data_IF_460938698622
#
_entry.id   IF_460938698622
#
_cell.length_a   1.000
_cell.length_b   1.000
_cell.length_c   1.000
_cell.angle_alpha   90.00
_cell.angle_beta   90.00
_cell.angle_gamma   90.00
#
_symmetry.space_group_name_H-M   'P 1'
#
loop_
_entity.id
_entity.type
_entity.pdbx_description
1 polymer ?
#
# COMPACT_ATOMS: atom_id res chain seq x y z
N UNK A 1 0.19 -35.18 -29.83
CA UNK A 1 0.67 -34.55 -31.52
C UNK A 1 0.51 -33.06 -30.64
N UNK A 2 1.58 -32.92 -29.67
CA UNK A 2 3.29 -32.16 -29.78
C UNK A 2 2.82 -30.67 -30.34
N UNK A 3 2.56 -29.83 -29.20
CA UNK A 3 3.71 -28.57 -29.20
C UNK A 3 3.76 -27.91 -27.66
N UNK A 4 4.48 -28.61 -27.22
CA UNK A 4 5.54 -28.28 -26.01
C UNK A 4 6.57 -29.21 -26.26
N UNK A 5 7.46 -28.24 -26.47
CA UNK A 5 8.88 -29.12 -25.50
C UNK A 5 10.19 -27.91 -26.22
N UNK A 6 10.40 -26.96 -27.06
CA UNK A 6 11.27 -25.99 -27.88
C UNK A 6 11.74 -24.39 -27.64
N UNK A 7 11.29 -23.97 -26.14
CA UNK A 7 11.74 -22.82 -25.83
C UNK A 7 12.40 -22.56 -24.41
N UNK A 8 12.21 -24.01 -23.82
CA UNK A 8 12.98 -23.97 -22.07
C UNK A 8 14.26 -25.07 -22.58
N UNK A 9 15.33 -24.70 -23.25
CA UNK A 9 16.84 -25.28 -23.27
C UNK A 9 17.49 -23.98 -23.02
N UNK A 10 17.55 -22.42 -22.50
CA UNK A 10 18.21 -21.49 -22.68
C UNK A 10 18.33 -20.27 -22.01
N UNK A 11 17.30 -20.63 -20.86
CA UNK A 11 17.45 -19.77 -19.43
C UNK A 11 17.62 -20.46 -18.29
N UNK A 12 19.26 -21.15 -17.77
CA UNK A 12 19.72 -21.09 -16.64
C UNK A 12 19.64 -20.36 -15.78
N UNK A 13 18.23 -20.42 -15.56
CA UNK A 13 17.71 -19.18 -14.44
C UNK A 13 18.44 -20.18 -13.14
N UNK A 14 19.81 -19.76 -12.70
CA UNK A 14 20.53 -20.27 -11.49
C UNK A 14 19.58 -20.48 -10.32
N UNK A 15 18.99 -21.52 -9.90
CA UNK A 15 18.46 -21.66 -8.58
C UNK A 15 19.68 -20.86 -7.44
N UNK A 16 19.11 -19.65 -6.73
CA UNK A 16 19.90 -19.22 -6.06
C UNK A 16 20.37 -20.21 -4.61
N UNK A 17 21.68 -20.36 -5.19
CA UNK A 17 22.47 -21.33 -3.91
C UNK A 17 22.39 -20.52 -2.53
N UNK A 18 21.50 -21.55 -1.94
CA UNK A 18 21.29 -21.35 0.05
C UNK A 18 23.08 -20.52 -0.05
N UNK A 19 23.10 -19.62 0.06
CA UNK A 19 24.34 -18.79 0.87
C UNK A 19 23.71 -18.85 2.16
N UNK A 20 24.62 -19.98 2.96
CA UNK A 20 24.34 -19.95 4.33
C UNK A 20 25.51 -18.62 4.43
N UNK A 21 25.14 -17.46 4.71
CA UNK A 21 25.99 -16.66 5.80
C UNK A 21 26.26 -17.07 7.10
N UNK A 22 27.52 -17.71 7.49
CA UNK A 22 28.04 -17.86 8.52
C UNK A 22 28.16 -16.73 9.60
N UNK A 23 27.18 -16.28 10.17
CA UNK A 23 27.21 -15.19 11.04
C UNK A 23 28.24 -15.42 12.11
N UNK A 24 29.33 -14.77 12.39
CA UNK A 24 29.82 -14.43 13.68
C UNK A 24 28.86 -13.99 14.92
N UNK A 25 29.64 -14.21 16.16
CA UNK A 25 29.05 -14.46 17.26
C UNK A 25 28.02 -13.09 17.75
N UNK A 26 28.05 -11.98 16.96
CA UNK A 26 27.83 -10.49 17.01
C UNK A 26 26.96 -9.90 16.32
N UNK A 27 26.33 -10.98 14.87
CA UNK A 27 25.47 -10.30 13.87
C UNK A 27 24.22 -10.61 13.97
N UNK A 28 23.36 -10.20 14.52
CA UNK A 28 21.92 -10.65 14.92
C UNK A 28 21.03 -10.56 13.34
N UNK A 29 21.65 -10.26 12.43
CA UNK A 29 20.61 -9.88 11.10
C UNK A 29 20.70 -10.88 10.13
N UNK A 30 19.52 -12.01 10.31
CA UNK A 30 19.32 -13.01 9.54
C UNK A 30 18.78 -12.22 8.10
N UNK A 31 19.22 -12.70 7.08
CA UNK A 31 18.98 -12.73 5.59
C UNK A 31 17.25 -13.25 5.29
N UNK A 32 16.60 -13.91 6.13
CA UNK A 32 15.02 -14.21 5.76
C UNK A 32 14.53 -13.84 7.11
N UNK A 33 13.14 -13.46 7.31
CA UNK A 33 12.20 -13.25 8.08
C UNK A 33 11.45 -13.95 7.70
N UNK A 34 10.29 -14.79 8.68
CA UNK A 34 9.27 -15.88 8.28
C UNK A 34 8.16 -15.38 9.10
N UNK A 35 7.04 -15.07 8.32
CA UNK A 35 5.71 -15.10 8.72
C UNK A 35 4.96 -15.84 8.91
N UNK A 36 4.57 -15.87 10.44
CA UNK A 36 3.01 -16.70 10.30
C UNK A 36 1.54 -16.54 10.60
N UNK A 37 1.26 -16.57 9.25
CA UNK A 37 -0.36 -15.86 8.69
C UNK A 37 -1.23 -16.17 9.78
N UNK A 38 -2.00 -15.14 9.79
CA UNK A 38 -3.29 -14.86 10.68
C UNK A 38 -3.61 -13.59 11.51
N UNK A 39 -4.91 -13.80 11.78
CA UNK A 39 -5.26 -12.58 12.33
C UNK A 39 -5.14 -12.39 13.99
N UNK A 40 -4.63 -14.34 14.45
CA UNK A 40 -3.80 -14.08 16.39
C UNK A 40 -2.81 -14.33 15.64
N UNK A 41 -2.07 -14.02 14.78
CA UNK A 41 -0.28 -14.38 15.07
C UNK A 41 0.01 -13.02 14.38
N UNK A 42 1.50 -13.25 13.65
CA UNK A 42 1.78 -12.21 12.76
C UNK A 42 1.21 -11.21 11.85
N UNK A 43 -0.56 -10.92 11.37
CA UNK A 43 -0.76 -11.09 10.61
C UNK A 43 -1.10 -10.74 9.18
N UNK A 44 -1.47 -10.54 8.14
CA UNK A 44 -1.03 -11.07 7.08
C UNK A 44 -0.02 -9.92 6.12
N UNK A 45 0.49 -10.71 5.30
CA UNK A 45 1.91 -10.19 4.37
C UNK A 45 0.88 -8.39 3.69
N UNK A 46 1.71 -7.73 3.72
CA UNK A 46 1.33 -5.97 3.46
C UNK A 46 2.47 -5.33 2.94
N UNK A 47 2.36 -4.27 2.00
CA UNK A 47 3.36 -3.33 1.37
C UNK A 47 3.88 -2.93 2.93
N UNK A 48 3.36 -2.48 3.93
CA UNK A 48 4.15 -1.97 5.10
C UNK A 48 5.56 -3.24 5.80
N UNK A 49 5.32 -4.71 5.69
CA UNK A 49 6.15 -5.69 5.83
C UNK A 49 6.96 -5.81 4.85
N UNK A 50 6.79 -5.55 3.71
CA UNK A 50 7.95 -5.29 2.28
C UNK A 50 9.31 -4.64 2.61
N UNK A 51 8.49 -3.05 2.94
CA UNK A 51 9.22 -2.08 3.40
C UNK A 51 10.41 -2.13 4.33
N UNK A 52 9.93 -2.83 5.02
CA UNK A 52 10.35 -3.13 6.33
C UNK A 52 11.77 -4.14 6.34
N UNK A 53 11.47 -5.51 5.40
CA UNK A 53 12.24 -6.27 4.62
C UNK A 53 13.38 -5.96 4.11
N UNK A 54 12.53 -5.16 3.23
CA UNK A 54 13.80 -4.74 2.28
C UNK A 54 15.02 -3.64 2.58
N UNK A 55 14.66 -3.12 3.79
CA UNK A 55 15.62 -1.96 4.89
C UNK A 55 16.83 -2.69 5.50
N UNK A 56 16.10 -3.99 5.91
CA UNK A 56 17.44 -5.39 6.47
C UNK A 56 17.89 -5.34 5.26
N UNK A 57 17.35 -5.88 4.44
CA UNK A 57 18.32 -6.06 2.95
C UNK A 57 19.06 -5.66 2.10
N UNK A 58 18.84 -4.18 2.48
CA UNK A 58 19.88 -3.20 2.00
C UNK A 58 21.04 -3.17 3.11
N UNK A 59 20.69 -3.04 4.50
CA UNK A 59 21.25 -3.04 5.44
C UNK A 59 22.70 -4.20 5.57
N UNK A 60 22.08 -5.12 4.86
CA UNK A 60 22.93 -6.54 5.18
C UNK A 60 23.56 -6.37 3.58
N UNK A 61 23.00 -5.83 2.66
CA UNK A 61 23.88 -5.71 1.05
C UNK A 61 24.77 -4.67 1.30
N UNK A 62 24.71 -3.36 1.82
CA UNK A 62 25.63 -2.26 2.02
C UNK A 62 26.94 -3.10 2.56
N UNK A 63 26.79 -4.06 3.76
CA UNK A 63 27.69 -4.33 4.27
C UNK A 63 28.42 -5.03 3.90
N UNK A 64 27.98 -6.35 3.15
CA UNK A 64 28.06 -7.60 2.86
C UNK A 64 29.28 -7.21 1.06
N UNK A 65 28.32 -5.89 0.66
CA UNK A 65 29.07 -5.32 -0.76
C UNK A 65 29.33 -3.88 -0.99
N UNK A 66 30.56 -3.53 -0.38
CA UNK A 66 30.17 -2.36 -0.10
C UNK A 66 30.72 -1.40 -1.29
N UNK A 67 31.59 -2.31 -2.45
CA UNK A 67 31.70 -1.95 -3.97
C UNK A 67 30.60 -2.22 -5.12
N UNK A 68 29.35 -2.63 -4.61
CA UNK A 68 28.35 -3.13 -5.21
C UNK A 68 27.42 -2.59 -5.47
N UNK A 69 26.04 -2.32 -6.81
CA UNK A 69 25.09 -1.65 -6.97
C UNK A 69 24.15 -2.86 -7.00
N UNK A 70 23.28 -2.56 -5.72
CA UNK A 70 21.77 -3.61 -6.01
C UNK A 70 20.67 -3.28 -6.15
N UNK A 71 20.20 -3.65 -7.20
CA UNK A 71 18.75 -4.30 -8.23
C UNK A 71 17.50 -5.00 -7.13
N UNK A 72 16.35 -4.16 -6.88
CA UNK A 72 15.85 -4.77 -6.20
C UNK A 72 14.27 -4.59 -7.28
N UNK A 73 13.91 -5.48 -8.06
CA UNK A 73 12.49 -5.14 -8.79
C UNK A 73 11.55 -6.22 -8.22
N UNK A 74 10.34 -6.11 -8.16
CA UNK A 74 9.67 -6.48 -6.95
C UNK A 74 7.96 -6.25 -8.56
N UNK A 75 7.29 -7.59 -8.73
CA UNK A 75 6.62 -7.78 -9.41
C UNK A 75 5.23 -7.30 -8.69
N UNK A 76 4.85 -6.43 -8.85
CA UNK A 76 3.05 -6.06 -8.12
C UNK A 76 1.84 -6.04 -9.35
N UNK A 77 1.51 -7.33 -9.37
CA UNK A 77 0.10 -7.86 -9.83
C UNK A 77 -0.70 -6.88 -9.03
N UNK A 78 -1.53 -6.16 -10.47
CA UNK A 78 -2.43 -5.25 -10.09
C UNK A 78 -3.75 -5.36 -9.20
N UNK A 79 -4.11 -6.92 -9.52
CA UNK A 79 -5.20 -7.71 -8.88
C UNK A 79 -5.25 -7.02 -7.40
N UNK A 80 -4.01 -6.85 -6.60
CA UNK A 80 -4.23 -6.87 -5.29
C UNK A 80 -3.33 -5.21 -4.97
N UNK A 81 -3.19 -4.07 -5.74
CA UNK A 81 -3.11 -2.53 -5.78
C UNK A 81 -3.41 -2.20 -4.21
N UNK A 82 -2.61 -2.02 -3.39
CA UNK A 82 -2.32 -1.45 -2.15
C UNK A 82 -2.69 0.70 -2.42
N UNK A 83 -3.45 1.18 -2.28
CA UNK A 83 -3.86 2.43 -2.27
C UNK A 83 -3.07 2.95 -0.61
N UNK A 84 -2.50 4.25 -0.66
CA UNK A 84 -2.02 5.08 0.77
C UNK A 84 -3.69 4.98 2.12
N UNK A 85 -3.33 5.16 3.08
CA UNK A 85 -5.01 5.29 3.79
C UNK A 85 -5.49 6.55 3.23
N UNK A 86 -4.78 7.34 3.31
CA UNK A 86 -5.43 9.05 2.59
C UNK A 86 -5.58 9.31 0.71
N UNK A 87 -5.24 7.71 0.44
CA UNK A 87 -5.80 8.20 -1.33
C UNK A 87 -6.67 8.73 -1.87
N UNK A 88 -6.87 9.45 -2.49
CA UNK A 88 -7.77 9.80 -3.45
C UNK A 88 -8.60 8.98 -4.44
N UNK A 89 -9.18 8.30 -3.99
CA UNK A 89 -9.81 7.17 -4.64
C UNK A 89 -11.48 7.70 -5.03
N UNK A 90 -11.83 7.53 -6.67
CA UNK A 90 -13.30 7.85 -6.73
C UNK A 90 -14.34 7.47 -6.06
N UNK A 91 -13.45 5.56 -5.58
CA UNK A 91 -14.57 4.85 -5.24
C UNK A 91 -14.95 4.97 -3.67
N UNK A 92 -14.27 5.88 -3.35
CA UNK A 92 -14.18 6.10 -2.09
C UNK A 92 -14.65 7.54 -1.61
N UNK A 93 -14.83 8.29 -3.03
CA UNK A 93 -15.51 9.97 -2.87
C UNK A 93 -16.82 9.53 -2.76
N UNK A 94 -17.90 10.69 -1.41
CA UNK A 94 -18.91 10.80 -1.45
C UNK A 94 -19.53 11.58 -3.09
N UNK A 95 -20.53 10.79 -3.68
CA UNK A 95 -21.15 11.33 -4.41
C UNK A 95 -22.22 12.51 -3.93
N UNK A 96 -22.44 12.93 -2.88
CA UNK A 96 -23.00 14.36 -2.22
C UNK A 96 -22.50 14.42 -0.96
N UNK A 97 -23.28 15.60 -0.44
CA UNK A 97 -22.30 16.18 1.08
C UNK A 97 -23.13 15.30 2.01
N UNK A 98 -22.53 14.73 3.76
CA UNK A 98 -22.99 14.69 4.58
C UNK A 98 -22.11 12.93 4.45
N UNK A 99 -22.50 11.92 5.47
CA UNK A 99 -21.55 10.86 5.23
C UNK A 99 -20.63 10.81 5.94
N UNK A 100 -20.49 9.44 6.55
CA UNK A 100 -18.59 8.98 6.90
C UNK A 100 -17.81 9.67 5.79
N UNK A 101 -16.94 10.46 5.65
CA UNK A 101 -16.23 10.67 4.56
C UNK A 101 -14.73 10.36 4.58
N UNK A 102 -13.76 9.20 4.33
CA UNK A 102 -12.99 8.92 4.09
C UNK A 102 -12.12 10.24 4.06
N UNK A 103 -10.41 10.13 5.09
CA UNK A 103 -10.08 10.86 5.05
C UNK A 103 -8.55 11.21 4.02
N UNK A 104 -9.03 11.43 2.43
CA UNK A 104 -8.17 11.38 1.71
C UNK A 104 -7.24 13.03 1.58
N UNK A 105 -6.69 12.85 0.77
CA UNK A 105 -5.50 14.23 0.70
C UNK A 105 -6.08 15.26 -0.29
N UNK A 106 -5.59 16.50 -0.46
CA UNK A 106 -6.45 17.53 -1.00
C UNK A 106 -5.63 17.51 -2.51
N UNK A 107 -6.55 17.71 -3.40
CA UNK A 107 -6.42 17.87 -4.81
C UNK A 107 -6.52 19.39 -5.65
N UNK A 108 -5.66 19.29 -6.90
CA UNK A 108 -5.89 20.59 -7.00
C UNK A 108 -7.30 20.39 -8.28
N UNK A 109 -8.14 21.61 -8.01
CA UNK A 109 -9.34 21.70 -9.62
C UNK A 109 -9.03 23.13 -9.62
N UNK A 110 -8.89 22.87 -11.52
CA UNK A 110 -9.09 24.40 -11.96
C UNK A 110 -7.89 25.46 -10.98
N UNK A 111 -6.75 24.66 -11.18
CA UNK A 111 -5.66 25.25 -10.74
C UNK A 111 -5.97 26.11 -9.28
N UNK A 112 -6.71 25.62 -8.13
CA UNK A 112 -7.20 26.01 -6.61
C UNK A 112 -7.00 24.33 -6.02
N UNK A 113 -6.42 24.77 -4.97
CA UNK A 113 -6.71 23.22 -4.03
C UNK A 113 -8.01 23.18 -3.39
N UNK A 114 -8.15 22.13 -3.86
CA UNK A 114 -9.52 21.72 -2.96
C UNK A 114 -9.06 20.46 -2.43
N UNK A 115 -10.10 20.84 -0.70
CA UNK A 115 -9.96 19.52 0.64
C UNK A 115 -10.81 18.77 0.20
N UNK A 116 -10.49 17.50 0.15
CA UNK A 116 -11.14 16.39 0.04
C UNK A 116 -11.51 15.87 1.45
N UNK A 117 -11.41 16.73 2.66
CA UNK A 117 -12.14 16.19 3.90
C UNK A 117 -13.20 17.72 4.12
N UNK A 118 -14.49 16.37 4.60
CA UNK A 118 -15.42 17.90 4.81
C UNK A 118 -14.86 17.95 6.71
N UNK A 119 -14.60 19.34 6.80
CA UNK A 119 -14.49 19.68 8.07
C UNK A 119 -15.23 20.02 8.75
N UNK A 120 -15.00 20.13 10.58
CA UNK A 120 -16.43 19.97 11.29
C UNK A 120 -17.46 20.77 10.60
N UNK A 121 -16.79 21.98 10.34
CA UNK A 121 -17.83 23.48 10.34
C UNK A 121 -18.50 23.39 9.05
N UNK A 122 -18.46 22.49 8.07
CA UNK A 122 -19.07 22.51 6.95
C UNK A 122 -20.59 22.62 7.04
N UNK A 123 -21.24 23.56 7.04
CA UNK A 123 -22.56 23.84 6.56
C UNK A 123 -22.95 23.44 5.40
N UNK A 124 -24.09 22.91 4.64
CA UNK A 124 -24.56 23.22 3.71
C UNK A 124 -26.32 23.89 4.33
N UNK A 125 -26.65 24.39 3.20
CA UNK A 125 -27.93 25.55 2.85
C UNK A 125 -28.98 24.43 2.67
N UNK A 126 -30.04 23.69 3.30
CA UNK A 126 -30.95 23.25 2.84
C UNK A 126 -31.88 24.03 2.17
N UNK A 127 -32.37 23.04 1.16
CA UNK A 127 -32.56 24.03 -0.37
C UNK A 127 -34.85 23.92 -0.04
N UNK A 128 -35.28 23.47 1.12
CA UNK A 128 -36.69 23.43 1.22
C UNK A 128 -36.84 24.40 2.32
N UNK A 129 -35.92 24.12 3.87
CA UNK A 129 -35.98 24.89 4.46
C UNK A 129 -35.23 26.38 4.86
N UNK A 130 -34.57 26.23 4.00
CA UNK A 130 -33.75 27.59 3.70
C UNK A 130 -32.55 27.85 4.78
N UNK A 131 -32.55 26.70 5.93
CA UNK A 131 -31.68 26.82 6.92
C UNK A 131 -29.90 25.80 6.56
N UNK A 132 -29.69 26.45 7.73
CA UNK A 132 -27.87 25.94 7.43
C UNK A 132 -27.80 24.72 8.26
N UNK A 133 -27.57 23.57 7.96
CA UNK A 133 -27.39 22.26 8.72
C UNK A 133 -26.00 21.83 8.29
N UNK A 134 -25.21 21.22 9.15
CA UNK A 134 -24.10 20.44 9.63
C UNK A 134 -24.53 18.72 9.33
N UNK A 135 -23.76 18.65 8.08
CA UNK A 135 -24.07 17.46 7.58
C UNK A 135 -22.53 16.14 8.48
N UNK A 136 -21.80 16.91 8.77
CA UNK A 136 -20.74 16.30 10.04
C UNK A 136 -21.23 14.91 10.80
N UNK A 137 -20.87 13.66 10.36
CA UNK A 137 -21.57 12.54 11.34
C UNK A 137 -22.83 12.11 10.79
N UNK A 138 -23.28 12.90 9.89
CA UNK A 138 -24.81 12.44 9.75
C UNK A 138 -24.88 11.00 8.64
N UNK A 139 -25.55 10.22 9.21
CA UNK A 139 -25.38 8.98 7.76
C UNK A 139 -25.63 9.07 6.53
N UNK A 140 -25.35 8.46 5.54
CA UNK A 140 -25.51 8.59 4.23
C UNK A 140 -26.88 7.77 3.98
N UNK A 141 -28.13 8.73 3.39
CA UNK A 141 -28.95 8.01 3.16
C UNK A 141 -30.36 9.05 3.34
N UNK A 142 -31.08 8.93 2.41
CA UNK A 142 -32.34 9.60 2.36
C UNK A 142 -33.55 9.76 3.29
N UNK A 143 -33.71 10.63 4.13
CA UNK A 143 -34.45 10.77 4.91
C UNK A 143 -36.33 10.86 3.66
N UNK A 144 -36.63 10.08 4.30
CA UNK A 144 -37.98 9.82 3.57
C UNK A 144 -39.29 10.85 4.04
#
# INVERSE_FOLDING_TARGET
>A
KYFEEEVLSHLHVDVPQTISVRTTRHDQDLARVTIVLGANRDGYWNGEKLVAQLHKAIDIFERTHPNCIGIWAFDNATSHTAYSADALLVSRINKGPGGSVPKMRNTIWNGQQQSMIIEEDFFITDKKTKQQINLHGEPKGIKW
#
